data_IF_196075254004
#
_entry.id   IF_196075254004
#
_cell.length_a   1.000
_cell.length_b   1.000
_cell.length_c   1.000
_cell.angle_alpha   90.00
_cell.angle_beta   90.00
_cell.angle_gamma   90.00
#
_symmetry.space_group_name_H-M   'P 1'
#
loop_
_entity.id
_entity.type
_entity.pdbx_description
1 polymer ?
#
# COMPACT_ATOMS: atom_id res chain seq x y z
N UNK A 1 17.85 22.09 -32.75
CA UNK A 1 18.04 21.10 -33.96
C UNK A 1 19.22 19.75 -33.64
N UNK A 2 18.44 18.77 -32.99
CA UNK A 2 19.39 17.81 -32.37
C UNK A 2 19.97 16.80 -33.88
N UNK A 3 21.35 16.71 -33.63
CA UNK A 3 21.95 16.32 -35.02
C UNK A 3 21.97 14.47 -34.38
N UNK A 4 21.05 13.93 -34.54
CA UNK A 4 21.34 12.66 -34.42
C UNK A 4 22.09 11.67 -34.81
N UNK A 5 23.06 11.23 -34.34
CA UNK A 5 24.01 10.35 -35.24
C UNK A 5 23.34 9.58 -36.32
N UNK A 6 22.38 9.29 -35.73
CA UNK A 6 21.65 8.64 -36.61
C UNK A 6 21.49 8.92 -38.13
N UNK A 7 21.27 10.27 -38.43
CA UNK A 7 20.93 11.02 -39.35
C UNK A 7 22.55 10.82 -40.59
N UNK A 8 23.65 10.08 -40.10
CA UNK A 8 24.76 9.76 -40.80
C UNK A 8 24.94 8.34 -41.39
N UNK A 9 23.60 7.90 -41.44
CA UNK A 9 23.46 6.53 -41.57
C UNK A 9 23.65 6.46 -43.15
N UNK A 10 23.46 5.41 -44.25
CA UNK A 10 22.60 5.37 -45.11
C UNK A 10 21.69 4.99 -45.03
N UNK A 11 20.42 5.20 -45.79
CA UNK A 11 18.70 5.23 -45.64
C UNK A 11 18.26 3.93 -45.47
N UNK A 12 18.81 2.77 -45.98
CA UNK A 12 18.77 1.43 -46.11
C UNK A 12 19.23 0.26 -44.67
N UNK A 13 20.20 1.31 -43.89
CA UNK A 13 20.80 0.75 -42.73
C UNK A 13 19.94 1.65 -41.64
N UNK A 14 19.65 3.08 -42.22
CA UNK A 14 18.94 3.38 -41.08
C UNK A 14 17.29 3.02 -40.94
N UNK A 15 17.27 2.31 -41.93
CA UNK A 15 15.70 1.70 -41.95
C UNK A 15 15.56 0.21 -40.86
N UNK A 16 16.59 -0.21 -41.28
CA UNK A 16 16.67 -1.59 -40.55
C UNK A 16 17.10 -1.44 -39.12
N UNK A 17 17.97 -0.49 -38.74
CA UNK A 17 18.27 -0.10 -37.29
C UNK A 17 16.95 0.51 -36.49
N UNK A 18 15.88 1.62 -37.31
CA UNK A 18 14.94 1.60 -37.08
C UNK A 18 13.63 0.13 -36.52
N UNK A 19 13.84 -0.48 -37.48
CA UNK A 19 12.60 -1.72 -37.69
C UNK A 19 13.52 -2.22 -35.98
N UNK A 20 14.84 -2.42 -36.35
CA UNK A 20 15.43 -3.20 -35.11
C UNK A 20 15.20 -2.69 -33.46
N UNK A 21 14.91 -0.69 -33.24
CA UNK A 21 14.97 -0.56 -32.14
C UNK A 21 13.45 -0.18 -31.75
N UNK A 22 12.35 -0.71 -33.52
CA UNK A 22 11.12 -0.73 -32.96
C UNK A 22 10.98 -1.93 -32.35
N UNK A 23 10.37 -1.65 -31.14
CA UNK A 23 9.52 -2.75 -30.24
C UNK A 23 8.57 -3.15 -31.24
N UNK A 24 8.36 -4.33 -31.15
CA UNK A 24 7.31 -5.06 -31.88
C UNK A 24 6.33 -4.33 -31.15
N UNK A 25 4.91 -4.24 -31.71
CA UNK A 25 3.74 -3.99 -31.46
C UNK A 25 3.07 -4.42 -30.30
N UNK A 26 2.99 -5.76 -30.04
CA UNK A 26 3.25 -6.88 -28.99
C UNK A 26 3.85 -6.34 -27.94
N UNK A 27 4.91 -6.04 -27.99
CA UNK A 27 6.29 -5.77 -26.75
C UNK A 27 5.68 -4.55 -26.41
N UNK A 28 4.85 -3.47 -27.24
CA UNK A 28 4.74 -1.87 -27.04
C UNK A 28 3.32 -1.99 -25.75
N UNK A 29 2.28 -2.97 -26.05
CA UNK A 29 1.32 -3.36 -25.72
C UNK A 29 1.70 -3.76 -24.24
N UNK A 30 2.61 -4.98 -24.19
CA UNK A 30 3.23 -5.50 -23.23
C UNK A 30 3.32 -4.77 -22.09
N UNK A 31 4.37 -4.15 -22.61
CA UNK A 31 4.41 -2.68 -21.42
C UNK A 31 3.53 -1.67 -21.35
N UNK A 32 2.53 -1.47 -22.35
CA UNK A 32 1.14 -0.99 -21.78
C UNK A 32 0.72 -1.31 -20.89
N UNK A 33 0.40 -2.84 -20.73
CA UNK A 33 -0.37 -3.43 -19.78
C UNK A 33 0.59 -3.30 -18.57
N UNK A 34 1.72 -3.40 -18.29
CA UNK A 34 2.47 -3.58 -17.19
C UNK A 34 2.75 -1.69 -16.55
N UNK A 35 2.60 -0.78 -17.36
CA UNK A 35 2.75 0.31 -16.43
C UNK A 35 1.18 1.10 -16.26
N UNK A 36 0.78 1.40 -15.02
CA UNK A 36 -0.18 1.85 -14.40
C UNK A 36 -0.58 3.24 -14.50
N UNK A 37 -2.13 3.43 -15.30
CA UNK A 37 -2.66 4.58 -15.59
C UNK A 37 -1.86 5.77 -14.92
N UNK A 38 -1.76 7.05 -15.69
CA UNK A 38 -1.75 7.91 -14.20
C UNK A 38 -3.17 8.32 -13.33
N UNK A 39 -4.34 7.85 -13.77
CA UNK A 39 -5.35 8.06 -12.77
C UNK A 39 -4.81 6.97 -11.45
N UNK A 40 -4.57 5.66 -11.84
CA UNK A 40 -4.13 4.78 -10.86
C UNK A 40 -2.58 5.18 -10.00
N UNK A 41 -2.13 5.81 -10.51
CA UNK A 41 -1.17 6.62 -9.94
C UNK A 41 -1.65 7.65 -9.03
N UNK A 42 -2.74 8.58 -9.27
CA UNK A 42 -2.83 9.80 -8.31
C UNK A 42 -3.47 9.11 -7.37
N UNK A 43 -4.01 8.38 -7.35
CA UNK A 43 -4.81 6.98 -6.43
C UNK A 43 -3.56 6.83 -5.79
N UNK A 44 -2.96 6.06 -5.82
CA UNK A 44 -1.95 5.63 -5.13
C UNK A 44 -1.26 6.68 -4.43
N UNK A 45 -1.03 7.86 -4.48
CA UNK A 45 -0.21 8.62 -4.37
C UNK A 45 -0.79 9.30 -3.26
N UNK A 46 -2.41 9.50 -3.59
CA UNK A 46 -3.65 10.34 -1.96
C UNK A 46 -3.63 9.18 -1.13
N UNK A 47 -3.54 7.83 -1.47
CA UNK A 47 -3.71 6.63 0.01
C UNK A 47 -2.33 6.82 0.51
N UNK A 48 -1.37 7.14 0.19
CA UNK A 48 -0.14 6.90 0.47
C UNK A 48 0.53 8.00 1.53
N UNK A 49 -0.22 9.46 0.80
CA UNK A 49 0.06 10.74 1.51
C UNK A 49 -0.77 10.57 2.70
N UNK A 50 -2.59 10.19 3.04
CA UNK A 50 -3.22 10.15 4.10
C UNK A 50 -2.78 8.81 4.96
N UNK A 51 -2.13 8.03 4.50
CA UNK A 51 -1.00 6.98 5.23
C UNK A 51 -0.26 7.58 6.45
N UNK A 52 0.62 8.63 5.19
CA UNK A 52 1.83 9.08 5.93
C UNK A 52 1.33 10.26 7.28
N UNK A 53 0.16 11.05 6.95
CA UNK A 53 -0.22 11.80 7.46
C UNK A 53 -1.12 11.08 8.67
N UNK A 54 -1.83 10.49 8.50
CA UNK A 54 -2.11 9.41 9.90
C UNK A 54 -1.04 8.67 10.62
N UNK A 55 0.60 7.90 10.14
CA UNK A 55 0.97 7.96 11.06
C UNK A 55 1.60 8.91 11.69
N UNK A 56 1.94 9.80 10.80
CA UNK A 56 2.46 10.89 11.99
C UNK A 56 1.65 11.90 12.73
N UNK A 57 0.29 11.92 12.53
CA UNK A 57 -0.54 12.15 13.88
C UNK A 57 -0.95 11.43 14.98
N UNK A 58 -0.56 9.69 14.27
CA UNK A 58 -0.16 9.01 15.58
C UNK A 58 0.92 8.83 16.38
N UNK A 59 1.56 9.42 15.66
CA UNK A 59 3.09 9.52 16.50
C UNK A 59 2.87 10.89 17.49
N UNK A 60 2.44 11.92 16.77
CA UNK A 60 1.83 13.15 17.60
C UNK A 60 1.28 13.63 18.64
N UNK A 61 0.01 12.67 18.28
CA UNK A 61 -1.40 12.50 19.35
C UNK A 61 -1.41 11.43 20.11
N UNK A 62 -1.67 11.17 21.13
CA UNK A 62 -1.60 9.88 21.48
C UNK A 62 -3.06 9.42 21.82
N UNK A 63 -3.35 10.32 22.36
CA UNK A 63 -4.94 10.34 21.74
C UNK A 63 -5.95 9.74 20.75
N UNK A 64 -5.38 10.42 19.71
CA UNK A 64 -5.89 10.02 18.56
C UNK A 64 -5.35 8.36 18.48
N UNK A 65 -4.00 7.85 18.43
CA UNK A 65 -3.44 6.30 18.80
C UNK A 65 -4.94 5.65 19.41
N UNK A 66 -4.80 5.89 20.88
CA UNK A 66 -5.66 5.94 21.31
C UNK A 66 -7.59 5.10 21.22
N UNK A 67 -7.66 6.07 20.47
CA UNK A 67 -9.12 6.23 19.95
C UNK A 67 -9.36 5.20 18.52
N UNK A 68 -8.45 5.21 17.73
CA UNK A 68 -8.15 4.24 16.61
C UNK A 68 -7.89 3.01 17.08
N UNK A 69 -7.03 2.64 18.27
CA UNK A 69 -6.85 1.47 19.12
C UNK A 69 -9.00 1.23 19.38
N UNK A 70 -9.36 1.90 19.91
CA UNK A 70 -10.47 1.80 20.74
C UNK A 70 -11.76 1.32 19.73
N UNK A 71 -11.48 1.70 18.46
CA UNK A 71 -12.20 1.57 17.52
C UNK A 71 -11.87 0.69 17.16
N UNK A 72 -10.53 0.18 16.38
CA UNK A 72 -10.25 -1.29 15.96
C UNK A 72 -10.80 -2.36 16.80
N UNK A 73 -10.57 -2.03 18.14
CA UNK A 73 -10.90 -3.12 19.28
C UNK A 73 -12.27 -3.38 19.17
N UNK A 74 -13.09 -2.32 19.05
CA UNK A 74 -14.63 -2.54 18.94
C UNK A 74 -15.16 -3.32 17.56
N UNK A 75 -14.48 -2.70 16.39
CA UNK A 75 -14.65 -3.54 14.99
C UNK A 75 -14.29 -4.78 14.98
N UNK A 76 -13.26 -5.58 15.99
CA UNK A 76 -12.97 -6.42 16.45
C UNK A 76 -13.93 -7.51 17.31
N UNK A 77 -15.05 -6.98 17.61
CA UNK A 77 -15.78 -7.16 18.72
C UNK A 77 -16.96 -7.18 18.20
N UNK A 78 -17.42 -6.14 17.45
CA UNK A 78 -18.73 -6.46 16.11
C UNK A 78 -18.32 -7.31 14.93
N UNK A 79 -17.62 -7.38 14.16
CA UNK A 79 -17.12 -8.20 13.12
C UNK A 79 -16.73 -9.20 13.03
N UNK A 80 -15.52 -9.92 14.58
CA UNK A 80 -14.68 -10.54 14.37
C UNK A 80 -13.72 -10.19 13.76
N UNK A 81 -12.50 -11.17 14.25
CA UNK A 81 -11.29 -10.97 13.96
C UNK A 81 -10.61 -11.58 12.72
N UNK A 82 -11.11 -12.07 11.85
CA UNK A 82 -11.10 -12.66 10.74
C UNK A 82 -11.67 -11.42 9.48
N UNK A 83 -12.72 -10.55 9.81
CA UNK A 83 -13.05 -9.62 8.81
C UNK A 83 -12.76 -8.43 9.37
N UNK A 84 -11.70 -8.12 10.42
CA UNK A 84 -11.02 -6.86 10.53
C UNK A 84 -9.49 -7.09 10.14
N UNK A 85 -8.82 -8.13 10.55
CA UNK A 85 -7.51 -8.23 9.99
C UNK A 85 -7.73 -9.36 8.73
N UNK A 86 -6.49 -9.25 7.97
CA UNK A 86 -5.78 -9.97 7.25
C UNK A 86 -5.14 -11.17 8.00
N UNK A 87 -6.24 -12.37 8.37
CA UNK A 87 -5.45 -13.29 8.81
C UNK A 87 -4.74 -14.81 8.18
N UNK A 88 -3.25 -14.55 8.32
CA UNK A 88 -2.54 -15.27 7.81
C UNK A 88 -2.26 -16.03 8.69
N UNK A 89 -2.68 -17.36 9.16
CA UNK A 89 -2.61 -18.51 10.63
C UNK A 89 -1.89 -17.80 11.75
N UNK A 90 -2.79 -16.94 12.39
CA UNK A 90 -1.86 -16.63 13.38
C UNK A 90 -2.08 -18.07 14.65
N UNK A 91 -1.14 -17.80 15.65
CA UNK A 91 -1.43 -18.72 16.61
C UNK A 91 -2.44 -18.27 17.81
N UNK A 92 -3.04 -19.81 18.11
CA UNK A 92 -4.28 -19.43 19.23
C UNK A 92 -3.47 -18.77 19.92
N UNK A 93 -2.91 -18.38 20.70
CA UNK A 93 -2.47 -17.25 22.05
C UNK A 93 -2.00 -15.73 21.47
N UNK A 94 -1.98 -15.13 20.13
CA UNK A 94 -2.13 -14.34 19.43
C UNK A 94 -3.25 -13.56 19.29
N UNK A 95 -4.28 -14.94 18.49
CA UNK A 95 -5.89 -14.68 18.52
C UNK A 95 -6.24 -13.81 20.17
N UNK A 96 -6.38 -15.14 20.98
CA UNK A 96 -6.44 -14.50 22.00
C UNK A 96 -5.97 -12.97 22.77
N UNK A 97 -4.72 -12.50 22.45
CA UNK A 97 -3.91 -11.20 22.81
C UNK A 97 -4.60 -9.85 21.74
N UNK A 98 -4.66 -10.04 20.71
CA UNK A 98 -5.82 -9.74 19.63
C UNK A 98 -7.39 -9.39 20.52
N UNK A 99 -7.62 -10.66 20.83
CA UNK A 99 -9.50 -10.38 21.33
C UNK A 99 -9.28 -9.66 22.64
N UNK A 100 -8.21 -9.48 23.22
CA UNK A 100 -7.71 -8.93 24.77
C UNK A 100 -7.78 -7.26 24.67
N UNK A 101 -7.07 -7.22 23.38
CA UNK A 101 -7.50 -5.77 22.66
C UNK A 101 -5.56 -5.44 22.93
N UNK A 102 -4.59 -6.26 23.81
CA UNK A 102 -2.98 -5.88 23.56
C UNK A 102 -2.60 -5.83 22.59
N UNK A 103 -2.52 -4.63 21.70
CA UNK A 103 -1.67 -4.60 20.46
C UNK A 103 -1.58 -3.10 20.62
N UNK A 104 -0.94 -2.42 19.56
CA UNK A 104 -0.53 -1.34 19.05
C UNK A 104 -0.80 -1.14 17.55
N UNK A 105 -1.29 0.00 17.18
CA UNK A 105 -1.18 0.46 15.96
C UNK A 105 -0.16 0.78 15.56
N UNK A 106 0.27 0.61 13.74
CA UNK A 106 1.50 1.15 13.53
C UNK A 106 1.09 1.09 12.03
N UNK A 107 1.49 2.19 11.19
CA UNK A 107 1.95 2.00 9.69
C UNK A 107 2.96 1.44 9.22
N UNK A 108 3.06 0.15 8.60
CA UNK A 108 4.24 -0.40 8.21
C UNK A 108 4.07 -0.74 6.76
N UNK A 109 5.12 -0.69 5.68
CA UNK A 109 5.74 -0.89 4.89
C UNK A 109 5.18 -2.69 4.13
N UNK A 110 4.65 -3.02 3.30
CA UNK A 110 4.37 -4.21 3.09
C UNK A 110 5.53 -4.69 2.57
N UNK A 111 6.06 -5.75 3.29
CA UNK A 111 7.51 -6.95 2.65
C UNK A 111 7.27 -7.24 0.86
N UNK A 112 6.36 -7.34 0.22
CA UNK A 112 5.88 -7.61 -1.17
C UNK A 112 5.65 -6.32 -2.02
N UNK A 113 4.90 -5.66 -1.39
CA UNK A 113 4.37 -4.71 -2.57
C UNK A 113 5.32 -2.92 -2.08
N UNK A 114 6.04 -3.17 -1.08
CA UNK A 114 6.34 -1.94 -0.35
C UNK A 114 5.50 -0.61 0.05
N UNK A 115 4.57 -0.62 -0.14
CA UNK A 115 2.82 0.45 -0.20
C UNK A 115 2.51 -0.13 1.33
N UNK A 116 2.72 1.08 1.89
CA UNK A 116 2.38 1.40 3.23
C UNK A 116 0.91 0.71 3.67
N UNK A 117 0.88 -0.11 5.02
CA UNK A 117 -0.29 0.11 5.42
C UNK A 117 -0.58 -0.25 6.90
N UNK A 118 -2.15 -0.05 7.74
CA UNK A 118 -2.09 -0.07 8.56
C UNK A 118 -2.11 -1.60 9.50
N UNK A 119 -1.05 -1.52 10.08
CA UNK A 119 -0.93 -2.95 11.09
C UNK A 119 -0.94 -2.90 12.22
N UNK A 120 -1.75 -4.08 12.90
CA UNK A 120 -1.77 -4.13 14.45
C UNK A 120 -0.93 -5.16 14.72
N UNK A 121 0.12 -4.69 15.74
CA UNK A 121 1.71 -5.05 16.74
C UNK A 121 0.78 -5.52 17.87
N UNK A 122 1.09 -6.79 18.40
CA UNK A 122 0.48 -7.30 19.47
C UNK A 122 1.61 -7.19 20.50
N UNK A 123 1.59 -6.94 21.58
CA UNK A 123 2.33 -6.46 23.12
C UNK A 123 3.55 -7.57 22.90
N UNK A 124 4.38 -7.92 22.99
CA UNK A 124 4.89 -8.79 23.68
C UNK A 124 5.77 -9.67 21.82
N UNK A 125 5.27 -9.65 20.83
CA UNK A 125 5.93 -9.73 20.14
C UNK A 125 5.73 -9.22 17.99
N UNK A 126 6.59 -8.25 18.65
CA UNK A 126 6.74 -7.25 17.03
C UNK A 126 6.77 -7.72 15.79
N UNK A 127 7.15 -8.96 16.01
CA UNK A 127 7.79 -10.01 14.51
C UNK A 127 6.29 -10.23 13.80
N UNK A 128 5.31 -10.30 14.31
CA UNK A 128 3.82 -10.62 13.86
C UNK A 128 2.88 -9.56 13.86
N UNK A 129 3.32 -8.76 12.97
CA UNK A 129 2.45 -7.50 12.79
C UNK A 129 1.63 -8.24 11.64
N UNK A 130 0.18 -7.66 12.30
CA UNK A 130 -1.13 -8.60 11.56
C UNK A 130 -1.58 -6.67 10.73
N UNK A 131 -1.78 -7.47 8.97
CA UNK A 131 -2.25 -5.98 7.87
C UNK A 131 -3.86 -5.84 8.66
N UNK A 132 -4.29 -4.29 8.80
CA UNK A 132 -5.75 -4.63 8.80
C UNK A 132 -6.68 -5.03 7.55
N UNK A 133 -7.61 -5.22 7.08
CA UNK A 133 -8.12 -5.79 5.83
C UNK A 133 -8.03 -4.38 5.13
N UNK A 134 -7.75 -4.41 3.90
CA UNK A 134 -8.42 -3.49 2.94
C UNK A 134 -9.82 -2.60 3.10
N UNK A 135 -10.78 -3.29 3.61
CA UNK A 135 -12.43 -2.49 3.56
C UNK A 135 -11.93 -1.83 4.85
N UNK A 136 -11.37 -2.12 6.48
CA UNK A 136 -11.60 -1.37 6.86
C UNK A 136 -10.57 -0.36 7.21
N UNK A 137 -9.25 -0.43 6.54
CA UNK A 137 -8.31 0.45 6.62
C UNK A 137 -8.86 1.28 5.64
N UNK A 138 -9.56 1.51 4.31
CA UNK A 138 -10.03 2.77 3.56
C UNK A 138 -11.56 3.19 4.92
N UNK A 139 -11.84 2.56 5.52
CA UNK A 139 -12.81 3.49 6.32
C UNK A 139 -12.07 3.92 7.54
N UNK A 140 -11.60 3.82 7.56
CA UNK A 140 -10.03 4.33 8.78
C UNK A 140 -9.58 5.79 8.55
N UNK A 141 -9.54 5.18 7.08
CA UNK A 141 -8.69 6.66 6.07
C UNK A 141 -9.71 7.86 5.94
N UNK A 142 -10.71 7.29 5.74
CA UNK A 142 -12.33 7.93 5.37
C UNK A 142 -12.48 8.67 6.29
N UNK A 143 -12.98 8.13 7.69
CA UNK A 143 -13.11 9.06 8.67
C UNK A 143 -12.29 10.08 9.27
N UNK A 144 -10.46 9.42 9.33
CA UNK A 144 -9.54 10.91 9.31
C UNK A 144 -9.48 11.89 8.37
N UNK A 145 -9.60 11.40 6.76
CA UNK A 145 -9.96 12.33 5.97
C UNK A 145 -11.45 13.63 6.55
N UNK A 146 -12.49 13.41 7.08
CA UNK A 146 -13.19 14.07 7.23
C UNK A 146 -13.27 14.83 8.68
N UNK A 147 -12.47 14.23 9.51
CA UNK A 147 -11.90 14.99 10.68
C UNK A 147 -10.76 16.42 10.63
N UNK A 148 -9.81 15.79 9.51
CA UNK A 148 -9.31 17.37 9.25
C UNK A 148 -9.87 17.72 8.54
#
# INVERSE_FOLDING_TARGET
MSDSWLDRIPTTERRRLRERFRLSEAEYERLREKVKGPEDLEREMERNELLAELKFAMESEPKLAEALRAQVQEDIRQHGLPSVLHTLHLSGSLMQALEKGDFTLSVQPDAKTSIDQLVVVPEGKVAEAVPVSAAFSEQYLGQFKKAD
#
